data_IF_755369646919
#
_entry.id   IF_755369646919
#
_cell.length_a   1.000
_cell.length_b   1.000
_cell.length_c   1.000
_cell.angle_alpha   90.00
_cell.angle_beta   90.00
_cell.angle_gamma   90.00
#
_symmetry.space_group_name_H-M   'P 1'
#
loop_
_entity.id
_entity.type
_entity.pdbx_description
1 polymer ?
#
# COMPACT_ATOMS: atom_id res chain seq x y z
N UNK A 1 -9.06 -19.10 -26.38
CA UNK A 1 -7.42 -19.21 -26.14
C UNK A 1 -7.36 -19.96 -24.56
N UNK A 2 -6.21 -20.84 -24.44
CA UNK A 2 -6.31 -21.17 -23.15
C UNK A 2 -6.78 -20.18 -22.02
N UNK A 3 -7.35 -21.04 -21.10
CA UNK A 3 -7.29 -20.18 -19.92
C UNK A 3 -5.95 -19.46 -19.08
N UNK A 4 -5.68 -18.52 -18.62
CA UNK A 4 -4.76 -17.57 -18.34
C UNK A 4 -4.74 -17.15 -16.70
N UNK A 5 -4.38 -17.46 -15.95
CA UNK A 5 -4.56 -16.98 -14.41
C UNK A 5 -3.96 -16.07 -14.32
N UNK A 6 -4.82 -14.59 -13.97
CA UNK A 6 -3.44 -13.34 -13.88
C UNK A 6 -2.93 -13.53 -12.47
N UNK A 7 -3.91 -13.49 -11.47
CA UNK A 7 -3.43 -13.29 -10.40
C UNK A 7 -4.37 -14.41 -9.66
N UNK A 8 -3.61 -14.75 -8.57
CA UNK A 8 -4.04 -15.83 -7.57
C UNK A 8 -3.36 -15.85 -5.99
N UNK A 9 -3.99 -15.68 -5.12
CA UNK A 9 -4.00 -16.09 -3.79
C UNK A 9 -5.28 -16.81 -2.42
N UNK A 10 -4.13 -17.68 -1.91
CA UNK A 10 -4.76 -18.39 -1.38
C UNK A 10 -4.38 -18.40 0.41
N UNK A 11 -5.34 -17.81 1.31
CA UNK A 11 -4.78 -17.59 2.77
C UNK A 11 -6.37 -17.67 3.82
N UNK A 12 -6.32 -17.97 4.96
CA UNK A 12 -6.90 -18.38 5.90
C UNK A 12 -7.28 -16.73 6.70
N UNK A 13 -8.33 -16.44 7.01
CA UNK A 13 -8.39 -14.98 7.51
C UNK A 13 -9.43 -14.87 8.79
N UNK A 14 -9.44 -14.24 9.41
CA UNK A 14 -10.31 -13.83 10.51
C UNK A 14 -11.89 -13.40 10.05
N UNK A 15 -13.14 -13.80 10.47
CA UNK A 15 -14.48 -13.27 10.07
C UNK A 15 -13.93 -11.29 9.72
N UNK A 16 -13.33 -10.64 10.90
CA UNK A 16 -13.72 -9.44 11.25
C UNK A 16 -12.43 -8.59 9.52
N UNK A 17 -11.33 -10.10 9.72
CA UNK A 17 -10.16 -9.25 7.94
C UNK A 17 -10.90 -9.13 6.97
N UNK A 18 -12.22 -10.56 6.55
CA UNK A 18 -12.65 -10.82 5.50
C UNK A 18 -13.95 -9.80 5.08
N UNK A 19 -14.28 -9.16 6.85
CA UNK A 19 -15.82 -8.04 6.32
C UNK A 19 -14.72 -6.83 6.39
N UNK A 20 -13.26 -6.87 6.77
CA UNK A 20 -12.78 -5.23 6.28
C UNK A 20 -12.31 -5.29 4.71
N UNK A 21 -11.99 -6.46 4.66
CA UNK A 21 -11.53 -6.93 2.44
C UNK A 21 -12.29 -6.66 1.86
N UNK A 22 -13.93 -7.22 2.50
CA UNK A 22 -15.50 -7.04 1.60
C UNK A 22 -15.48 -5.42 1.48
N UNK A 23 -15.24 -5.02 2.44
CA UNK A 23 -15.52 -3.77 2.90
C UNK A 23 -15.00 -2.60 1.88
N UNK A 24 -13.75 -2.65 1.81
CA UNK A 24 -12.72 -2.01 0.49
C UNK A 24 -13.38 -2.44 -0.62
N UNK A 25 -13.70 -3.84 -1.13
CA UNK A 25 -14.34 -4.01 -2.51
C UNK A 25 -15.85 -2.91 -2.96
N UNK A 26 -16.40 -3.06 -1.73
CA UNK A 26 -17.71 -2.54 -1.65
C UNK A 26 -17.55 -0.82 -2.28
N UNK A 27 -16.72 -0.38 -1.40
CA UNK A 27 -16.98 1.27 -1.51
C UNK A 27 -16.24 1.42 -2.97
N UNK A 28 -14.96 0.49 -3.24
CA UNK A 28 -13.97 0.96 -4.91
C UNK A 28 -15.66 0.61 -5.96
N UNK A 29 -16.20 -0.45 -5.73
CA UNK A 29 -17.44 -0.47 -7.00
C UNK A 29 -18.27 0.13 -6.79
N UNK A 30 -18.89 0.75 -5.11
CA UNK A 30 -20.03 2.04 -5.08
C UNK A 30 -19.40 3.15 -5.63
N UNK A 31 -18.24 3.88 -5.66
CA UNK A 31 -17.67 4.70 -6.46
C UNK A 31 -17.20 4.77 -8.29
N UNK A 32 -17.67 3.50 -8.26
CA UNK A 32 -16.91 3.01 -10.18
C UNK A 32 -15.22 3.25 -9.71
N UNK A 33 -14.60 2.82 -8.59
CA UNK A 33 -12.82 3.15 -8.51
C UNK A 33 -12.65 1.41 -9.37
N UNK A 34 -10.95 1.47 -9.67
CA UNK A 34 -10.62 -0.03 -9.86
C UNK A 34 -10.43 -0.74 -8.11
N UNK A 35 -10.68 -1.95 -8.36
CA UNK A 35 -11.27 -3.04 -7.35
C UNK A 35 -9.77 -4.05 -6.78
N UNK A 36 -9.41 -4.05 -5.65
CA UNK A 36 -8.53 -4.17 -5.22
C UNK A 36 -8.90 -6.01 -5.15
N UNK A 37 -8.22 -6.63 -5.65
CA UNK A 37 -8.09 -8.02 -5.34
C UNK A 37 -7.09 -8.56 -5.01
N UNK A 38 -6.61 -8.13 -4.24
CA UNK A 38 -5.27 -7.91 -2.93
C UNK A 38 -5.39 -7.35 -1.71
N UNK A 39 -5.22 -7.44 -0.83
CA UNK A 39 -4.46 -6.61 0.43
C UNK A 39 -3.60 -5.37 0.48
N UNK A 40 -2.62 -5.59 -0.59
CA UNK A 40 -1.55 -4.34 -0.36
C UNK A 40 -2.44 -3.85 -1.66
N UNK A 41 -3.01 -4.22 -2.51
CA UNK A 41 -4.38 -3.12 -3.41
C UNK A 41 -3.24 -2.77 -4.56
N UNK A 42 -1.93 -4.10 -4.72
CA UNK A 42 -1.19 -3.66 -6.09
C UNK A 42 -1.84 -4.56 -7.56
N UNK A 43 -3.06 -5.33 -7.29
CA UNK A 43 -3.17 -5.88 -8.68
C UNK A 43 -4.97 -4.86 -8.11
N UNK A 44 -5.41 -4.43 -9.12
CA UNK A 44 -6.72 -3.95 -9.11
C UNK A 44 -7.83 -4.39 -10.59
N UNK A 45 -8.83 -4.53 -10.63
CA UNK A 45 -10.04 -4.77 -11.72
C UNK A 45 -10.26 -3.97 -12.04
N UNK A 46 -10.83 -3.43 -13.22
CA UNK A 46 -11.95 -2.22 -13.13
C UNK A 46 -12.79 -3.01 -14.07
N UNK A 47 -14.29 -3.03 -13.29
CA UNK A 47 -14.98 -3.89 -13.96
C UNK A 47 -16.03 -3.02 -14.66
N UNK A 48 -16.90 -3.47 -15.58
CA UNK A 48 -17.74 -2.78 -15.73
C UNK A 48 -18.95 -1.92 -14.80
N UNK A 49 -20.18 -0.92 -15.32
CA UNK A 49 -20.92 -0.87 -14.47
C UNK A 49 -22.12 -1.58 -14.01
N UNK A 50 -22.26 -2.71 -14.41
CA UNK A 50 -23.22 -3.19 -14.74
C UNK A 50 -22.57 -5.19 -15.00
N UNK A 51 -21.45 -5.73 -13.95
CA UNK A 51 -20.81 -7.08 -14.59
C UNK A 51 -21.46 -8.09 -13.98
N UNK A 52 -21.59 -9.37 -14.47
CA UNK A 52 -22.86 -10.26 -14.35
C UNK A 52 -22.04 -11.10 -12.90
N UNK A 53 -22.66 -11.03 -12.25
CA UNK A 53 -22.17 -12.08 -10.60
C UNK A 53 -23.15 -13.42 -10.48
N UNK A 54 -22.00 -14.58 -10.70
CA UNK A 54 -22.56 -15.73 -9.90
C UNK A 54 -22.25 -16.03 -8.44
N UNK A 55 -22.90 -16.78 -7.81
CA UNK A 55 -22.70 -16.87 -6.30
C UNK A 55 -22.92 -17.95 -6.27
N UNK A 56 -21.90 -19.06 -5.74
CA UNK A 56 -22.35 -20.75 -5.61
C UNK A 56 -21.67 -21.11 -4.67
N UNK A 57 -22.86 -21.83 -3.34
CA UNK A 57 -22.35 -22.35 -2.40
C UNK A 57 -22.69 -23.98 -2.41
N UNK A 58 -20.98 -24.67 -2.50
CA UNK A 58 -20.62 -26.10 -2.19
C UNK A 58 -20.25 -26.79 -1.21
N UNK A 59 -21.08 -28.01 -0.88
CA UNK A 59 -20.86 -28.88 -0.02
C UNK A 59 -19.91 -30.75 -0.16
N UNK A 60 -18.79 -30.42 0.04
CA UNK A 60 -17.99 -31.83 -0.34
C UNK A 60 -17.51 -31.97 0.97
N UNK A 61 -17.67 -33.10 1.82
CA UNK A 61 -17.45 -34.09 3.05
C UNK A 61 -17.87 -33.14 3.97
N UNK A 62 -17.14 -32.59 5.19
CA UNK A 62 -17.42 -31.38 5.86
C UNK A 62 -16.92 -30.16 5.01
N UNK A 63 -16.47 -29.75 4.03
CA UNK A 63 -16.07 -28.50 3.72
C UNK A 63 -17.19 -28.08 3.21
N UNK A 64 -17.19 -26.40 3.26
CA UNK A 64 -18.07 -25.77 2.76
C UNK A 64 -17.59 -24.70 2.24
N UNK A 65 -17.93 -24.47 0.82
CA UNK A 65 -17.02 -23.37 -0.18
C UNK A 65 -18.36 -22.39 -0.26
N UNK A 66 -17.46 -21.16 -0.38
CA UNK A 66 -18.50 -20.16 -0.83
C UNK A 66 -17.99 -19.41 -2.02
N UNK A 67 -18.30 -19.58 -3.28
CA UNK A 67 -17.77 -18.74 -4.77
C UNK A 67 -18.30 -17.78 -5.01
N UNK A 68 -17.35 -16.43 -5.27
CA UNK A 68 -17.76 -15.44 -5.62
C UNK A 68 -17.24 -15.25 -6.97
N UNK A 69 -18.03 -15.60 -8.06
CA UNK A 69 -17.45 -14.85 -8.88
C UNK A 69 -17.94 -13.79 -10.25
N UNK A 70 -17.63 -12.77 -10.40
CA UNK A 70 -17.71 -11.78 -11.10
C UNK A 70 -16.81 -11.56 -12.71
N UNK A 71 -17.97 -11.58 -13.98
CA UNK A 71 -17.34 -12.16 -14.77
C UNK A 71 -17.82 -10.95 -16.20
N UNK A 72 -17.15 -10.13 -17.03
CA UNK A 72 -17.11 -9.31 -17.65
C UNK A 72 -16.15 -9.85 -18.98
N UNK A 73 -16.76 -9.02 -20.09
CA UNK A 73 -15.90 -9.28 -21.34
C UNK A 73 -14.69 -8.09 -21.28
N UNK A 74 -14.04 -8.40 -21.72
CA UNK A 74 -12.11 -7.37 -21.47
C UNK A 74 -12.50 -5.84 -22.21
N UNK A 75 -13.47 -6.08 -23.65
CA UNK A 75 -14.09 -4.54 -23.85
C UNK A 75 -14.85 -4.05 -23.22
N UNK A 76 -15.51 -4.47 -22.08
CA UNK A 76 -16.40 -3.65 -20.85
C UNK A 76 -15.91 -3.33 -19.96
N UNK A 77 -14.35 -4.01 -19.29
CA UNK A 77 -13.87 -3.16 -18.68
C UNK A 77 -12.54 -3.70 -18.63
N UNK A 78 -11.46 -3.40 -18.31
CA UNK A 78 -10.43 -3.39 -18.25
C UNK A 78 -9.37 -4.08 -17.02
N UNK A 79 -8.98 -5.36 -17.13
CA UNK A 79 -8.01 -5.97 -16.41
C UNK A 79 -6.76 -4.99 -15.93
N UNK A 80 -6.85 -3.70 -15.81
CA UNK A 80 -5.62 -2.97 -15.36
C UNK A 80 -4.58 -3.28 -14.58
N UNK A 81 -3.94 -4.13 -15.38
CA UNK A 81 -2.59 -4.51 -14.41
C UNK A 81 -1.11 -3.25 -14.67
N UNK A 82 -1.39 -2.25 -15.21
CA UNK A 82 -0.64 -1.35 -15.71
C UNK A 82 -1.56 -0.14 -14.22
N UNK A 83 -2.90 -0.07 -14.01
CA UNK A 83 -3.13 1.08 -13.18
C UNK A 83 -2.11 0.96 -11.64
N UNK A 84 -1.23 0.34 -11.70
CA UNK A 84 0.00 0.04 -11.01
C UNK A 84 1.09 0.99 -11.61
N UNK A 85 0.59 1.86 -12.30
CA UNK A 85 2.05 2.79 -12.59
C UNK A 85 1.87 3.81 -11.34
N UNK A 86 2.69 3.11 -10.66
CA UNK A 86 3.14 4.57 -9.22
C UNK A 86 3.20 5.57 -10.16
N UNK A 87 2.37 6.58 -9.34
CA UNK A 87 2.40 7.96 -9.50
C UNK A 87 3.96 8.51 -9.36
N UNK A 88 4.62 7.35 -8.68
CA UNK A 88 6.11 7.79 -8.70
C UNK A 88 7.50 6.82 -7.93
N UNK A 89 8.04 7.34 -8.29
CA UNK A 89 9.52 6.46 -8.42
C UNK A 89 10.54 6.54 -7.27
N UNK A 90 10.86 5.61 -6.41
CA UNK A 90 12.33 5.26 -6.02
C UNK A 90 13.28 6.12 -6.24
N UNK A 91 13.86 7.20 -5.69
CA UNK A 91 15.05 7.45 -6.38
C UNK A 91 16.28 6.80 -5.18
N UNK A 92 17.38 6.30 -5.59
CA UNK A 92 18.00 5.63 -5.01
C UNK A 92 19.47 6.51 -5.15
N UNK A 93 20.05 7.37 -3.89
CA UNK A 93 21.24 8.23 -4.51
C UNK A 93 22.38 8.47 -3.80
N UNK A 94 23.52 8.32 -3.54
CA UNK A 94 25.11 8.57 -2.88
C UNK A 94 24.97 9.75 -2.32
N UNK A 95 24.41 10.14 -1.28
CA UNK A 95 25.00 11.75 -0.61
C UNK A 95 26.34 12.07 -0.08
N UNK A 96 26.13 14.00 -0.11
CA UNK A 96 27.50 14.26 0.30
C UNK A 96 28.90 13.60 0.90
N UNK A 97 28.02 12.92 2.08
CA UNK A 97 28.75 11.89 2.96
C UNK A 97 28.62 9.99 2.55
N UNK A 98 28.85 10.11 1.42
CA UNK A 98 29.13 8.28 0.63
C UNK A 98 28.52 7.92 1.28
N UNK A 99 27.10 8.42 2.00
CA UNK A 99 26.08 7.06 2.60
C UNK A 99 25.09 7.38 1.47
N UNK A 100 24.47 5.86 0.97
CA UNK A 100 23.12 5.63 0.43
C UNK A 100 22.12 5.75 1.11
N UNK A 101 21.20 6.60 0.18
CA UNK A 101 19.58 7.76 0.65
C UNK A 101 18.39 6.84 -0.25
N UNK A 102 17.31 6.69 0.08
CA UNK A 102 16.44 6.83 -0.95
C UNK A 102 15.70 7.86 -0.50
N UNK A 103 14.78 8.51 -2.07
CA UNK A 103 13.30 9.41 -1.89
C UNK A 103 12.18 8.65 -2.27
N UNK A 104 10.51 8.61 -2.05
CA UNK A 104 10.08 8.36 -3.18
C UNK A 104 9.66 9.59 -3.53
N UNK A 105 9.85 10.12 -4.46
CA UNK A 105 9.14 11.27 -5.54
C UNK A 105 7.68 10.79 -6.18
N UNK A 106 7.17 11.31 -6.13
CA UNK A 106 5.60 11.64 -7.25
C UNK A 106 6.19 12.39 -8.57
N UNK A 107 5.24 11.89 -9.35
CA UNK A 107 5.45 12.68 -10.81
C UNK A 107 5.26 13.95 -10.79
N UNK A 108 4.78 14.73 -9.78
CA UNK A 108 4.44 15.96 -9.82
C UNK A 108 5.66 16.77 -9.16
N UNK A 109 7.39 16.04 -8.76
CA UNK A 109 7.70 16.73 -8.33
C UNK A 109 8.55 16.63 -6.64
N UNK A 110 7.11 16.49 -6.25
CA UNK A 110 7.01 16.13 -4.47
C UNK A 110 7.72 15.01 -3.81
N UNK A 111 8.44 14.74 -2.54
CA UNK A 111 9.25 14.31 -2.36
C UNK A 111 7.77 13.56 -1.40
N UNK A 112 7.28 12.60 -1.50
CA UNK A 112 6.10 11.97 -0.28
C UNK A 112 6.61 11.05 0.31
N UNK A 113 7.81 10.28 0.58
CA UNK A 113 8.49 9.88 1.85
C UNK A 113 9.89 9.63 1.25
N UNK A 114 10.81 9.73 2.64
CA UNK A 114 12.40 9.23 2.52
C UNK A 114 12.83 8.35 3.41
N UNK A 115 14.04 7.50 3.27
CA UNK A 115 14.56 6.61 4.19
C UNK A 115 15.33 7.76 4.96
N UNK A 116 14.71 7.56 6.53
CA UNK A 116 14.87 8.18 7.74
C UNK A 116 16.65 8.22 8.07
N UNK A 117 16.97 7.16 7.51
CA UNK A 117 18.63 6.92 7.93
C UNK A 117 19.71 7.30 6.19
N UNK A 118 20.83 7.18 6.54
CA UNK A 118 21.83 6.88 5.58
C UNK A 118 22.17 5.59 6.10
N UNK A 119 22.45 4.22 4.40
CA UNK A 119 22.93 3.42 4.62
C UNK A 119 24.37 3.67 3.98
N UNK A 120 25.01 2.56 4.73
CA UNK A 120 26.69 2.08 4.09
C UNK A 120 26.91 1.53 2.86
N UNK A 121 25.71 0.88 2.15
CA UNK A 121 25.55 0.33 1.02
C UNK A 121 24.33 0.40 0.14
N UNK A 122 24.84 0.68 -1.13
CA UNK A 122 23.05 0.86 -2.11
C UNK A 122 22.14 -0.47 -1.72
N UNK A 123 22.31 -1.28 -1.67
CA UNK A 123 22.16 -2.54 -1.26
C UNK A 123 21.20 -2.32 -0.14
N UNK A 124 21.26 -1.60 0.97
CA UNK A 124 20.80 -1.80 2.19
C UNK A 124 19.42 -0.60 1.97
N UNK A 125 20.04 0.17 1.14
CA UNK A 125 18.82 1.57 1.01
C UNK A 125 18.06 0.17 0.01
N UNK A 126 18.19 -0.26 -0.76
CA UNK A 126 17.23 -1.00 -1.57
C UNK A 126 16.45 -2.16 -0.56
N UNK A 127 16.85 -2.71 0.29
CA UNK A 127 16.47 -3.62 0.93
C UNK A 127 15.50 -2.18 1.87
N UNK A 128 15.56 -1.57 2.28
CA UNK A 128 14.42 -0.14 2.85
C UNK A 128 13.33 -0.28 1.94
N UNK A 129 13.60 0.09 0.85
CA UNK A 129 13.05 0.00 0.22
C UNK A 129 11.59 -1.06 -0.12
N UNK A 130 12.16 -2.25 0.02
CA UNK A 130 11.42 -3.30 -0.49
C UNK A 130 10.62 -3.96 1.12
N UNK A 131 11.33 -3.21 1.98
CA UNK A 131 10.48 -3.02 3.14
C UNK A 131 9.44 -2.05 3.36
N UNK A 132 9.53 -0.98 2.35
CA UNK A 132 8.40 0.00 2.66
C UNK A 132 7.60 -0.54 1.49
N UNK A 133 7.90 -1.14 0.35
CA UNK A 133 6.91 -1.54 -0.41
C UNK A 133 5.72 -2.32 0.33
N UNK A 134 6.82 -3.64 0.88
CA UNK A 134 5.98 -4.72 1.48
C UNK A 134 5.13 -4.15 2.58
N UNK A 135 5.27 -2.94 3.11
CA UNK A 135 4.62 -2.82 4.44
C UNK A 135 3.67 -1.54 4.67
N UNK A 136 3.44 -0.55 3.77
CA UNK A 136 3.37 0.49 3.81
C UNK A 136 1.64 0.02 3.19
N UNK A 137 1.20 -0.58 2.62
CA UNK A 137 -0.13 -0.94 2.26
C UNK A 137 -1.12 -1.26 3.06
N UNK A 138 -0.34 -2.03 4.39
CA UNK A 138 -0.98 -3.12 5.10
C UNK A 138 -0.65 -1.97 6.55
N UNK A 139 0.00 -1.11 6.57
CA UNK A 139 0.30 -0.48 7.68
C UNK A 139 -0.56 0.43 8.41
N UNK A 140 -1.24 0.52 9.79
CA UNK A 140 -1.92 0.74 10.58
C UNK A 140 -1.64 1.86 10.58
N UNK A 141 -2.61 3.30 11.01
CA UNK A 141 -2.50 4.12 11.22
C UNK A 141 -2.82 4.98 12.74
N UNK A 142 -2.15 4.83 13.51
CA UNK A 142 -1.74 5.73 15.26
C UNK A 142 -1.79 7.31 15.45
N UNK A 143 -2.45 7.65 15.95
CA UNK A 143 -2.10 9.10 16.42
C UNK A 143 -1.65 9.10 17.77
N UNK A 144 -0.37 9.19 17.88
CA UNK A 144 0.43 9.42 19.24
C UNK A 144 -0.41 10.24 20.21
N UNK A 145 -0.92 11.32 19.51
CA UNK A 145 -1.35 12.44 20.61
C UNK A 145 -2.62 11.70 21.12
N UNK A 146 -3.01 10.89 20.71
CA UNK A 146 -4.48 10.37 21.41
C UNK A 146 -4.39 9.20 21.94
N UNK A 147 -2.97 8.57 22.80
CA UNK A 147 -2.66 7.32 22.96
C UNK A 147 -2.87 5.98 22.37
N UNK A 148 -3.57 6.11 21.04
CA UNK A 148 -3.74 5.03 20.22
C UNK A 148 -2.78 4.27 19.80
N UNK A 149 -3.33 2.54 20.06
CA UNK A 149 -2.87 1.20 19.78
C UNK A 149 -3.06 0.93 18.61
N UNK A 150 -2.26 0.29 17.74
CA UNK A 150 -2.70 -0.27 16.89
C UNK A 150 -3.29 -1.52 17.13
N UNK A 151 -4.50 -1.84 15.92
CA UNK A 151 -5.18 -2.66 16.34
C UNK A 151 -4.49 -4.68 16.71
N UNK A 152 -4.43 -5.31 17.31
CA UNK A 152 -3.61 -6.24 17.86
C UNK A 152 -3.62 -7.18 16.50
N UNK A 153 -4.44 -7.11 15.76
CA UNK A 153 -4.57 -8.34 14.54
C UNK A 153 -4.75 -7.57 12.95
N UNK A 154 -4.87 -7.55 12.15
CA UNK A 154 -4.33 -7.65 10.81
C UNK A 154 -3.35 -6.44 10.35
N UNK A 155 -3.36 -6.33 9.14
CA UNK A 155 -2.34 -5.18 8.87
C UNK A 155 -0.63 -5.76 8.60
N UNK A 156 -0.11 -5.21 7.94
CA UNK A 156 1.68 -5.37 8.16
C UNK A 156 1.96 -5.17 9.04
N UNK A 157 3.51 -5.69 9.01
CA UNK A 157 4.26 -5.90 10.85
C UNK A 157 4.95 -3.91 10.34
N UNK A 158 3.63 -3.70 10.63
CA UNK A 158 4.25 -2.03 10.57
C UNK A 158 3.45 -0.99 10.71
N UNK A 159 3.36 -0.02 11.31
CA UNK A 159 2.45 0.98 11.77
C UNK A 159 2.85 2.27 11.22
N UNK A 160 2.28 3.24 10.73
CA UNK A 160 2.08 4.52 10.19
C UNK A 160 1.97 5.58 12.02
N UNK A 161 2.64 6.07 12.44
CA UNK A 161 2.50 6.76 13.65
C UNK A 161 2.22 8.65 13.20
N UNK A 162 1.05 9.01 13.63
CA UNK A 162 1.14 10.33 13.39
C UNK A 162 1.85 11.18 14.53
N UNK A 163 2.17 12.04 14.48
CA UNK A 163 3.43 12.63 15.48
C UNK A 163 3.00 14.77 15.46
N UNK A 164 3.48 15.45 16.52
CA UNK A 164 3.65 16.70 15.90
C UNK A 164 5.20 16.79 16.61
N UNK A 165 6.11 17.70 15.43
CA UNK A 165 7.32 17.88 15.75
C UNK A 165 7.67 19.19 16.55
N UNK A 166 8.60 19.22 16.98
CA UNK A 166 9.37 20.09 17.76
C UNK A 166 8.71 21.44 17.48
N UNK A 167 8.40 21.71 15.78
CA UNK A 167 8.35 22.80 15.26
C UNK A 167 6.46 23.36 14.85
N UNK A 168 5.82 22.46 15.83
CA UNK A 168 4.37 22.34 15.76
C UNK A 168 3.71 21.47 14.86
N UNK A 169 4.73 21.24 13.71
CA UNK A 169 4.19 20.68 12.49
C UNK A 169 3.95 19.30 12.52
N UNK A 170 2.52 18.91 11.85
CA UNK A 170 2.48 17.12 11.67
C UNK A 170 3.43 16.36 11.07
N UNK A 171 3.93 15.31 11.19
CA UNK A 171 4.47 13.78 10.88
C UNK A 171 3.86 12.95 11.00
N UNK A 172 4.43 12.32 9.72
CA UNK A 172 4.21 10.54 10.14
C UNK A 172 5.27 10.08 9.60
N UNK A 173 5.61 9.08 10.70
CA UNK A 173 6.90 7.88 10.52
C UNK A 173 6.03 6.60 10.15
N UNK A 174 6.68 5.44 9.08
CA UNK A 174 6.67 4.02 8.96
C UNK A 174 7.01 3.48 10.11
N UNK A 175 6.97 2.85 10.82
CA UNK A 175 7.94 2.28 11.94
C UNK A 175 7.25 0.59 12.00
N UNK A 176 8.17 -0.26 11.66
CA UNK A 176 8.96 -1.57 11.82
C UNK A 176 8.14 -2.33 13.34
N UNK A 177 7.65 -3.29 13.32
CA UNK A 177 7.28 -4.28 14.88
C UNK A 177 8.63 -4.38 15.97
N UNK A 178 9.65 -4.07 14.53
CA UNK A 178 10.69 -4.37 15.53
C UNK A 178 11.70 -2.77 15.85
N UNK A 179 11.05 -2.24 15.95
CA UNK A 179 10.91 -0.51 16.42
C UNK A 179 11.85 -0.05 15.35
N UNK A 180 12.38 -0.09 14.01
CA UNK A 180 12.85 0.87 13.29
C UNK A 180 12.10 1.39 12.27
N UNK A 181 12.41 2.54 12.15
CA UNK A 181 11.89 3.64 11.44
C UNK A 181 12.01 2.78 9.85
N UNK A 182 11.06 2.92 9.03
CA UNK A 182 11.82 2.14 7.48
C UNK A 182 11.47 3.44 6.38
N UNK A 183 9.98 4.40 6.91
CA UNK A 183 10.34 5.49 6.11
C UNK A 183 9.61 6.74 6.73
N UNK A 184 9.68 7.99 6.52
CA UNK A 184 9.03 9.34 7.10
C UNK A 184 8.97 10.30 6.06
N UNK A 185 7.77 11.06 6.40
CA UNK A 185 7.53 11.89 5.66
C UNK A 185 8.62 12.86 4.69
N UNK A 186 9.67 12.84 5.46
CA UNK A 186 10.90 14.19 4.94
C UNK A 186 10.40 15.30 5.31
N UNK A 187 9.38 16.13 5.93
CA UNK A 187 8.58 17.03 5.92
C UNK A 187 7.55 17.03 7.10
N UNK A 188 7.02 18.81 7.65
CA UNK A 188 6.12 19.04 8.93
C UNK A 188 5.17 19.36 7.76
N UNK A 189 3.82 19.08 7.98
CA UNK A 189 2.50 18.48 7.31
C UNK A 189 1.42 20.42 8.16
N UNK A 190 1.50 21.29 7.80
CA UNK A 190 0.34 22.09 8.98
C UNK A 190 -1.01 21.63 9.29
N UNK A 191 -1.35 20.36 8.84
CA UNK A 191 -2.37 19.39 9.55
C UNK A 191 -2.37 18.20 9.73
N UNK A 192 -3.18 17.57 10.25
CA UNK A 192 -3.29 16.30 10.59
C UNK A 192 -3.74 15.49 9.00
N UNK A 193 -4.71 16.27 8.53
CA UNK A 193 -5.67 15.67 7.21
C UNK A 193 -4.10 15.64 6.17
N UNK A 194 -2.90 16.75 6.15
CA UNK A 194 -2.08 16.65 5.03
C UNK A 194 -1.73 15.27 5.50
N UNK A 195 -0.89 15.27 6.59
CA UNK A 195 0.15 13.93 7.09
C UNK A 195 -0.53 12.79 6.71
N UNK A 196 -1.83 12.79 6.88
CA UNK A 196 -2.98 11.36 6.49
C UNK A 196 -3.08 11.42 5.20
N UNK A 197 -3.02 12.66 4.21
CA UNK A 197 -3.09 12.35 2.66
C UNK A 197 -1.58 12.12 2.79
N UNK A 198 -0.30 12.15 2.80
CA UNK A 198 0.97 11.96 2.93
C UNK A 198 1.18 10.68 2.42
N UNK A 199 1.01 9.75 3.99
CA UNK A 199 0.94 8.60 4.12
C UNK A 199 -0.09 8.03 3.11
N UNK A 200 -0.90 8.62 2.98
CA UNK A 200 -2.09 7.46 2.14
C UNK A 200 -1.40 7.63 0.35
N UNK A 201 -0.80 8.94 -0.05
CA UNK A 201 -0.01 8.74 -0.92
C UNK A 201 0.98 7.20 -1.10
N UNK A 202 1.90 7.61 -0.03
CA UNK A 202 2.82 6.48 -0.01
C UNK A 202 2.29 4.85 0.05
N UNK A 203 1.18 4.54 0.68
CA UNK A 203 0.56 3.22 0.31
C UNK A 203 -0.04 3.04 -0.77
N UNK A 204 -1.02 4.12 -1.32
CA UNK A 204 -0.96 3.80 -3.02
C UNK A 204 0.28 3.83 -3.89
N UNK A 205 1.49 4.69 -3.76
CA UNK A 205 2.15 4.10 -4.74
C UNK A 205 3.23 3.21 -4.40
N UNK A 206 3.84 3.13 -3.00
CA UNK A 206 5.34 2.77 -2.92
C UNK A 206 5.27 1.58 -3.67
N UNK A 207 4.23 0.36 -3.63
CA UNK A 207 4.20 -1.09 -4.14
C UNK A 207 4.32 -1.02 -5.03
N UNK A 208 3.89 -0.55 -6.20
CA UNK A 208 4.32 -0.22 -7.80
C UNK A 208 5.59 0.51 -7.86
N UNK A 209 6.27 1.32 -7.35
CA UNK A 209 7.16 2.39 -7.86
C UNK A 209 8.34 2.06 -8.18
N UNK A 210 8.69 2.41 -9.55
CA UNK A 210 10.22 2.02 -9.77
C UNK A 210 11.25 2.34 -9.24
N UNK A 211 12.31 1.58 -9.29
CA UNK A 211 13.82 2.16 -8.31
C UNK A 211 14.59 2.82 -9.49
N UNK A 212 14.98 4.00 -8.80
CA UNK A 212 15.88 4.15 -10.12
C UNK A 212 17.25 4.76 -9.53
N UNK A 213 18.65 4.97 -9.55
CA UNK A 213 19.33 5.46 -9.25
C UNK A 213 19.66 6.78 -10.10
N UNK A 214 20.12 7.61 -9.08
CA UNK A 214 19.97 8.90 -9.63
C UNK A 214 21.42 9.56 -8.96
N UNK A 215 22.10 10.62 -9.54
CA UNK A 215 22.97 11.35 -9.21
C UNK A 215 22.60 12.19 -7.99
N UNK A 216 23.41 13.08 -7.21
CA UNK A 216 22.87 14.02 -6.32
C UNK A 216 23.95 15.83 -6.61
#
# INVERSE_FOLDING_TARGET
MPEETVHESERSRSRQALATYFRRIAKALGRGEPVPVDDAGTVTVDPPAEPELEVEIEREGDTVSLDLEMEWTEEEGDVDLDAAASKATFEVYADAADEWRWRLVHDNGNVIADGSQGYADRRDAENGIESVKRNAPGGHVVDLKNDEEPPEEGGSNATFELFEGKDGKRRWRLVHDNGNIIADGGQGYASKRNAVGGLRSVKSNAPGAAVEEVDE
#
